data_IF_817325042449
#
_entry.id   IF_817325042449
#
_cell.length_a   1.000
_cell.length_b   1.000
_cell.length_c   1.000
_cell.angle_alpha   90.00
_cell.angle_beta   90.00
_cell.angle_gamma   90.00
#
_symmetry.space_group_name_H-M   'P 1'
#
loop_
_entity.id
_entity.type
_entity.pdbx_description
1 polymer ?
#
# COMPACT_ATOMS: atom_id res chain seq x y z
N UNK A 1 -7.00 -35.22 36.12
CA UNK A 1 -6.40 -33.74 36.93
C UNK A 1 -6.18 -33.30 35.54
N UNK A 2 -6.54 -32.37 35.53
CA UNK A 2 -6.62 -31.01 34.22
C UNK A 2 -5.32 -30.25 34.77
N UNK A 3 -4.77 -30.22 33.30
CA UNK A 3 -3.64 -29.10 33.42
C UNK A 3 -4.33 -27.95 32.77
N UNK A 4 -4.94 -27.34 33.42
CA UNK A 4 -5.57 -25.53 33.17
C UNK A 4 -4.02 -25.12 32.67
N UNK A 5 -3.74 -25.18 30.93
CA UNK A 5 -3.00 -24.18 30.58
C UNK A 5 -2.80 -22.78 30.81
N UNK A 6 -2.21 -22.20 31.97
CA UNK A 6 -2.13 -20.39 32.49
C UNK A 6 -2.21 -20.12 31.15
N UNK A 7 -3.04 -18.88 30.73
CA UNK A 7 -3.05 -18.22 29.90
C UNK A 7 -2.36 -16.66 30.52
N UNK A 8 -1.43 -16.96 31.14
CA UNK A 8 -1.14 -16.02 31.37
C UNK A 8 0.43 -15.61 29.92
N UNK A 9 -0.48 -14.35 29.09
CA UNK A 9 0.53 -13.77 27.78
C UNK A 9 2.08 -13.32 28.45
N UNK A 10 2.54 -13.95 28.51
CA UNK A 10 4.01 -13.37 29.32
C UNK A 10 4.39 -12.07 28.89
N UNK A 11 4.47 -10.93 29.51
CA UNK A 11 5.12 -9.39 29.20
C UNK A 11 5.79 -9.62 27.84
N UNK A 12 7.22 -10.40 27.87
CA UNK A 12 8.08 -10.66 26.58
C UNK A 12 7.64 -11.20 25.32
N UNK A 13 6.48 -12.07 25.72
CA UNK A 13 5.55 -12.78 24.65
C UNK A 13 4.81 -11.24 23.67
N UNK A 14 4.76 -10.30 24.79
CA UNK A 14 3.52 -9.34 24.36
C UNK A 14 4.40 -8.22 23.73
N UNK A 15 5.44 -7.92 24.29
CA UNK A 15 6.11 -7.11 23.17
C UNK A 15 7.25 -7.33 22.63
N UNK A 16 6.88 -8.83 22.24
CA UNK A 16 7.42 -9.51 20.71
C UNK A 16 6.25 -8.88 20.11
N UNK A 17 5.30 -9.77 20.10
CA UNK A 17 4.02 -9.35 19.05
C UNK A 17 3.76 -7.77 18.82
N UNK A 18 3.95 -6.87 19.62
CA UNK A 18 4.11 -5.61 19.59
C UNK A 18 5.39 -5.03 18.18
N UNK A 19 6.20 -6.01 18.62
CA UNK A 19 7.42 -5.57 17.88
C UNK A 19 7.03 -5.99 16.12
N UNK A 20 6.65 -7.34 16.12
CA UNK A 20 6.56 -8.15 15.13
C UNK A 20 5.07 -6.84 14.09
N UNK A 21 4.22 -6.93 15.15
CA UNK A 21 3.47 -5.55 14.82
C UNK A 21 3.92 -4.65 13.98
N UNK A 22 5.09 -3.87 14.92
CA UNK A 22 5.69 -2.39 13.98
C UNK A 22 6.12 -2.87 12.68
N UNK A 23 6.93 -4.35 12.56
CA UNK A 23 7.48 -4.50 11.39
C UNK A 23 6.44 -4.93 10.09
N UNK A 24 5.21 -5.57 10.74
CA UNK A 24 4.15 -5.66 9.91
C UNK A 24 3.31 -4.03 9.00
N UNK A 25 3.40 -2.86 10.45
CA UNK A 25 2.88 -1.60 10.04
C UNK A 25 4.14 -0.87 9.18
N UNK A 26 5.31 -1.09 9.19
CA UNK A 26 6.05 -0.32 8.27
C UNK A 26 5.97 -1.29 6.88
N UNK A 27 5.68 -2.15 6.79
CA UNK A 27 5.59 -2.79 5.83
C UNK A 27 4.34 -2.21 5.08
N UNK A 28 3.52 -2.07 5.40
CA UNK A 28 2.27 -1.28 4.69
C UNK A 28 2.39 0.10 4.32
N UNK A 29 2.93 0.68 4.91
CA UNK A 29 3.08 1.70 4.46
C UNK A 29 4.20 2.21 3.33
N UNK A 30 5.13 1.51 3.12
CA UNK A 30 6.66 1.58 2.05
C UNK A 30 6.18 0.60 0.57
N UNK A 31 6.35 0.90 -0.51
CA UNK A 31 5.96 0.17 -1.50
C UNK A 31 6.71 -0.83 -1.79
N UNK A 32 6.46 -2.17 -1.71
CA UNK A 32 7.89 -3.13 -2.01
C UNK A 32 8.18 -3.82 -1.43
N UNK A 33 7.09 -3.46 0.55
CA UNK A 33 8.06 -4.43 1.33
C UNK A 33 6.29 -5.38 2.00
N UNK A 34 5.83 -6.15 1.75
CA UNK A 34 4.36 -6.66 1.84
C UNK A 34 4.23 -7.17 3.43
N UNK A 35 3.70 -6.59 3.89
CA UNK A 35 2.75 -6.42 5.30
C UNK A 35 2.22 -7.76 5.33
N UNK A 36 1.85 -8.46 4.38
CA UNK A 36 1.67 -9.73 3.90
C UNK A 36 2.79 -10.68 4.56
N UNK A 37 3.55 -10.91 3.71
CA UNK A 37 4.43 -11.68 3.81
C UNK A 37 5.37 -11.71 5.17
N UNK A 38 5.44 -10.43 5.45
CA UNK A 38 5.98 -10.44 7.09
C UNK A 38 5.26 -10.87 8.36
N UNK A 39 3.86 -10.92 8.19
CA UNK A 39 2.43 -11.43 9.04
C UNK A 39 2.95 -13.19 8.56
N UNK A 40 3.42 -13.49 7.72
CA UNK A 40 3.66 -14.93 7.24
C UNK A 40 4.24 -15.68 7.92
N UNK A 41 5.89 -14.75 7.64
CA UNK A 41 6.95 -14.93 8.44
C UNK A 41 7.24 -14.66 10.01
N UNK A 42 6.17 -13.89 10.86
CA UNK A 42 5.94 -14.13 11.86
C UNK A 42 5.00 -15.17 12.66
N UNK A 43 4.34 -15.39 11.37
CA UNK A 43 3.19 -16.89 11.82
C UNK A 43 2.17 -16.34 12.20
N UNK A 44 1.70 -15.20 12.39
CA UNK A 44 0.39 -14.06 12.79
C UNK A 44 -0.82 -14.09 11.54
N UNK A 45 -0.31 -14.14 10.08
CA UNK A 45 -1.28 -14.74 9.17
C UNK A 45 -2.33 -15.52 9.22
N UNK A 46 -1.91 -17.05 9.42
CA UNK A 46 -2.88 -18.18 10.12
C UNK A 46 -3.69 -17.29 11.10
N UNK A 47 -3.93 -16.60 12.03
CA UNK A 47 -4.87 -16.39 13.41
C UNK A 47 -5.34 -14.92 12.88
N UNK A 48 -5.06 -14.21 12.04
CA UNK A 48 -5.53 -13.27 11.08
C UNK A 48 -6.48 -13.78 10.30
N UNK A 49 -6.15 -14.58 9.34
CA UNK A 49 -7.36 -15.41 8.06
C UNK A 49 -8.51 -15.91 8.78
N UNK A 50 -8.33 -16.54 10.29
CA UNK A 50 -8.91 -17.36 10.68
C UNK A 50 -10.55 -16.78 11.50
N UNK A 51 -9.40 -15.30 12.19
CA UNK A 51 -10.31 -14.40 12.64
C UNK A 51 -11.32 -13.69 11.45
N UNK A 52 -10.44 -13.79 10.36
CA UNK A 52 -11.68 -13.06 9.12
C UNK A 52 -12.89 -13.52 8.36
N UNK A 53 -12.60 -15.17 8.66
CA UNK A 53 -13.02 -16.46 7.87
C UNK A 53 -14.31 -16.43 8.87
N UNK A 54 -13.97 -16.33 9.96
CA UNK A 54 -14.99 -16.80 11.23
C UNK A 54 -15.32 -15.56 12.34
N UNK A 55 -15.75 -14.46 11.94
CA UNK A 55 -15.45 -13.49 13.18
C UNK A 55 -15.89 -13.68 14.43
N UNK A 56 -17.16 -14.13 14.27
CA UNK A 56 -18.18 -14.19 15.14
C UNK A 56 -17.27 -15.23 16.24
N UNK A 57 -17.57 -16.10 15.84
CA UNK A 57 -16.74 -18.18 16.30
C UNK A 57 -15.86 -17.78 16.99
N UNK A 58 -14.98 -17.01 16.03
CA UNK A 58 -12.89 -16.91 16.48
C UNK A 58 -12.79 -15.58 17.48
N UNK A 59 -13.31 -14.73 17.26
CA UNK A 59 -13.19 -13.15 18.44
C UNK A 59 -13.07 -13.46 19.77
N UNK A 60 -13.58 -14.16 20.43
CA UNK A 60 -12.94 -14.39 21.88
C UNK A 60 -11.50 -15.04 22.35
N UNK A 61 -11.52 -15.91 20.77
CA UNK A 61 -10.03 -16.88 20.95
C UNK A 61 -8.75 -16.19 20.56
N UNK A 62 -8.68 -15.19 19.35
CA UNK A 62 -8.24 -14.64 18.72
C UNK A 62 -7.86 -13.12 18.97
N UNK A 63 -8.81 -12.66 18.48
CA UNK A 63 -8.63 -10.75 19.27
C UNK A 63 -7.72 -10.67 20.59
N UNK A 64 -7.78 -11.09 21.89
CA UNK A 64 -6.81 -10.89 22.75
C UNK A 64 -5.34 -11.38 22.48
N UNK A 65 -4.99 -12.45 21.21
CA UNK A 65 -4.02 -12.81 20.91
C UNK A 65 -3.69 -11.54 19.54
N UNK A 66 -4.51 -11.25 19.26
CA UNK A 66 -3.90 -10.35 18.14
C UNK A 66 -4.02 -8.54 18.66
N UNK A 67 -4.19 -8.27 19.73
CA UNK A 67 -4.24 -6.97 20.25
C UNK A 67 -2.83 -6.16 20.19
N UNK A 68 -1.85 -6.93 20.40
CA UNK A 68 -0.32 -6.44 20.57
C UNK A 68 0.01 -6.32 19.31
N UNK A 69 0.11 -6.88 18.59
CA UNK A 69 0.38 -6.91 16.94
C UNK A 69 -0.29 -5.84 16.16
N UNK A 70 -1.83 -5.66 16.60
CA UNK A 70 -2.55 -4.42 16.08
C UNK A 70 -1.96 -2.95 16.22
N UNK A 71 -1.87 -3.22 17.75
CA UNK A 71 -1.24 -1.99 18.67
C UNK A 71 0.48 -1.30 18.24
N UNK A 72 1.47 -2.70 17.98
CA UNK A 72 2.36 -2.85 17.45
C UNK A 72 1.99 -2.18 15.98
N UNK A 73 1.71 -2.79 15.00
CA UNK A 73 1.11 -2.22 13.67
C UNK A 73 1.02 -0.77 13.36
N UNK A 74 -0.64 -0.54 14.35
CA UNK A 74 -0.53 1.07 14.31
C UNK A 74 0.47 1.94 14.82
N UNK A 75 1.56 1.13 15.60
CA UNK A 75 2.40 2.31 16.54
C UNK A 75 3.71 2.51 15.00
N UNK A 76 3.89 0.99 14.25
CA UNK A 76 4.76 1.28 13.48
C UNK A 76 4.24 1.89 11.76
N UNK A 77 3.04 1.71 11.82
CA UNK A 77 2.38 2.64 10.59
C UNK A 77 2.57 3.74 10.97
N UNK A 78 1.99 4.21 12.00
CA UNK A 78 2.17 5.57 12.25
C UNK A 78 3.44 6.62 12.42
N UNK A 79 4.64 5.44 13.18
CA UNK A 79 6.25 5.99 13.46
C UNK A 79 6.94 6.25 11.86
N UNK A 80 6.33 5.37 10.85
CA UNK A 80 6.55 5.18 9.76
C UNK A 80 6.19 6.08 8.65
N UNK A 81 4.72 6.51 8.82
CA UNK A 81 3.94 7.57 8.13
C UNK A 81 4.67 8.86 8.63
N UNK A 82 4.60 8.91 9.88
CA UNK A 82 5.43 10.57 10.18
C UNK A 82 6.66 10.67 9.74
N UNK A 83 7.88 10.16 9.65
CA UNK A 83 9.07 9.95 9.11
C UNK A 83 8.57 10.27 7.67
N UNK A 84 7.69 9.42 6.86
CA UNK A 84 7.56 9.68 5.96
C UNK A 84 7.20 11.33 5.41
N UNK A 85 6.10 10.97 6.04
CA UNK A 85 5.64 13.02 5.71
C UNK A 85 7.01 13.84 5.97
N UNK A 86 7.78 13.33 7.26
CA UNK A 86 8.95 14.72 6.93
C UNK A 86 9.75 14.69 6.17
N UNK A 87 10.01 13.54 5.47
CA UNK A 87 10.85 13.51 4.41
C UNK A 87 10.27 13.88 3.03
N UNK A 88 8.98 13.59 3.07
CA UNK A 88 8.45 14.57 1.78
C UNK A 88 7.67 15.92 1.71
N UNK A 89 7.94 16.26 2.88
CA UNK A 89 8.04 17.75 3.46
C UNK A 89 9.55 18.47 3.36
N UNK A 90 10.84 18.39 3.57
CA UNK A 90 11.68 18.58 4.10
C UNK A 90 12.26 18.09 2.50
N UNK A 91 12.32 17.22 2.00
CA UNK A 91 12.69 16.84 0.83
C UNK A 91 11.85 16.38 -0.28
N UNK A 92 11.01 17.04 -1.13
CA UNK A 92 9.76 16.67 -1.64
C UNK A 92 10.32 15.77 -2.86
N UNK A 93 11.70 16.63 -3.91
CA UNK A 93 11.90 15.92 -5.01
C UNK A 93 12.72 14.85 -4.89
N UNK A 94 13.64 14.73 -3.87
CA UNK A 94 14.60 13.27 -3.90
C UNK A 94 13.59 12.23 -3.14
N UNK A 95 12.98 12.60 -2.18
CA UNK A 95 11.72 11.59 -1.70
C UNK A 95 10.49 11.19 -2.83
N UNK A 96 10.40 11.80 -3.83
CA UNK A 96 9.62 10.96 -4.93
C UNK A 96 10.09 10.66 -6.14
N UNK A 97 12.12 10.73 -6.22
CA UNK A 97 12.25 10.10 -6.99
C UNK A 97 12.69 9.13 -6.06
N UNK A 98 13.04 8.53 -5.08
CA UNK A 98 12.99 7.59 -4.12
C UNK A 98 11.76 6.57 -4.61
N UNK A 99 10.27 7.12 -4.16
CA UNK A 99 9.39 6.40 -4.70
C UNK A 99 8.97 6.02 -6.08
N UNK A 100 9.43 6.80 -6.87
CA UNK A 100 9.69 6.69 -8.49
C UNK A 100 10.62 4.94 -8.21
N UNK A 101 11.43 5.04 -7.83
CA UNK A 101 12.86 4.24 -7.65
C UNK A 101 12.13 2.65 -7.51
N UNK A 102 11.40 2.93 -6.51
CA UNK A 102 10.66 1.80 -5.76
C UNK A 102 9.66 1.15 -6.47
N UNK A 103 8.84 2.06 -6.94
CA UNK A 103 7.96 1.23 -8.06
C UNK A 103 7.95 1.33 -9.62
N UNK A 104 9.39 2.03 -9.80
CA UNK A 104 9.73 1.44 -11.13
C UNK A 104 10.22 -0.13 -10.92
N UNK A 105 11.38 -0.35 -9.80
CA UNK A 105 11.51 -1.79 -9.39
C UNK A 105 10.70 -3.08 -8.96
N UNK A 106 9.25 -2.70 -8.82
CA UNK A 106 8.71 -3.44 -8.24
C UNK A 106 7.57 -3.67 -9.59
N UNK A 107 7.65 -2.62 -10.90
CA UNK A 107 7.04 -2.78 -11.82
C UNK A 107 7.18 -4.89 -12.76
N UNK A 108 8.34 -5.16 -12.67
CA UNK A 108 8.61 -6.60 -12.93
C UNK A 108 8.22 -7.40 -12.04
N UNK A 109 7.69 -7.49 -11.11
CA UNK A 109 6.91 -8.08 -10.20
C UNK A 109 5.85 -8.40 -10.55
N UNK A 110 5.25 -7.31 -10.46
CA UNK A 110 4.18 -6.92 -10.74
C UNK A 110 3.68 -7.55 -12.69
N UNK A 111 4.28 -7.35 -13.30
CA UNK A 111 4.25 -7.99 -14.56
C UNK A 111 4.70 -9.75 -14.74
N UNK A 112 4.66 -10.21 -13.47
CA UNK A 112 5.12 -11.41 -13.75
C UNK A 112 4.13 -11.86 -12.85
N UNK A 113 3.50 -11.37 -12.04
CA UNK A 113 1.90 -11.97 -11.12
C UNK A 113 1.00 -11.91 -12.02
N UNK A 114 0.76 -10.38 -12.65
CA UNK A 114 -0.24 -10.16 -14.27
C UNK A 114 -0.49 -11.46 -15.12
N UNK A 115 0.67 -12.39 -14.96
CA UNK A 115 1.05 -12.86 -16.01
C UNK A 115 0.58 -14.50 -15.82
N UNK A 116 0.25 -14.82 -14.31
CA UNK A 116 -0.32 -16.34 -13.78
C UNK A 116 -0.94 -17.19 -14.31
N UNK A 117 -2.04 -16.00 -14.77
CA UNK A 117 -3.39 -17.01 -15.94
C UNK A 117 -3.19 -16.82 -17.00
N UNK A 118 -1.64 -16.41 -17.41
CA UNK A 118 -1.32 -16.37 -18.93
C UNK A 118 -2.06 -14.67 -18.88
N UNK A 119 -1.54 -14.93 -20.67
CA UNK A 119 -1.18 -13.31 -21.20
C UNK A 119 -2.57 -13.52 -22.25
N UNK A 120 -3.50 -12.44 -22.35
CA UNK A 120 -4.30 -12.66 -23.59
C UNK A 120 -3.65 -10.99 -24.34
N UNK A 121 -4.82 -11.06 -25.66
CA UNK A 121 -4.39 -9.59 -26.19
C UNK A 121 -5.23 -8.43 -26.17
N UNK A 122 -6.28 -8.80 -24.85
CA UNK A 122 -7.58 -7.99 -24.24
C UNK A 122 -6.32 -7.68 -22.88
N UNK A 123 -5.31 -8.45 -22.11
CA UNK A 123 -4.94 -7.71 -20.72
C UNK A 123 -4.23 -6.80 -21.59
N UNK A 124 -3.12 -6.55 -22.50
CA UNK A 124 -2.31 -5.57 -23.11
C UNK A 124 -3.21 -4.20 -23.19
N UNK A 125 -4.46 -5.17 -24.19
CA UNK A 125 -5.62 -3.56 -24.35
C UNK A 125 -5.67 -3.20 -23.11
N UNK A 126 -6.22 -3.71 -22.36
CA UNK A 126 -7.11 -3.32 -20.89
C UNK A 126 -5.29 -2.67 -20.49
N UNK A 127 -4.20 -2.25 -20.39
CA UNK A 127 -3.08 -2.24 -19.76
C UNK A 127 -3.51 -0.45 -20.81
N UNK A 128 -3.22 -0.77 -21.81
CA UNK A 128 -2.93 0.58 -22.32
C UNK A 128 -4.23 1.90 -22.22
N UNK A 129 -5.50 0.93 -22.21
CA UNK A 129 -6.96 1.85 -22.00
C UNK A 129 -6.86 2.51 -21.07
N UNK A 130 -6.38 1.30 -19.70
CA UNK A 130 -6.48 2.29 -18.42
C UNK A 130 -5.28 3.15 -18.37
N UNK A 131 -4.00 3.04 -18.56
CA UNK A 131 -3.08 3.96 -18.80
C UNK A 131 -3.51 5.41 -19.43
N UNK A 132 -3.86 4.83 -21.06
CA UNK A 132 -4.72 6.41 -21.00
C UNK A 132 -5.54 6.68 -20.77
N UNK A 133 -6.89 6.36 -19.43
CA UNK A 133 -7.56 7.29 -19.01
C UNK A 133 -7.02 7.81 -18.12
N UNK A 134 -6.02 6.97 -17.02
CA UNK A 134 -5.36 7.79 -16.04
C UNK A 134 -5.01 8.95 -16.34
N UNK A 135 -3.87 8.98 -17.57
CA UNK A 135 -3.34 10.12 -18.34
C UNK A 135 -3.89 11.23 -18.53
N UNK A 136 -5.84 10.87 -19.19
CA UNK A 136 -6.57 11.83 -19.36
C UNK A 136 -6.65 12.64 -18.21
N UNK A 137 -7.68 12.00 -17.43
CA UNK A 137 -7.71 12.41 -15.77
C UNK A 137 -6.70 13.47 -15.12
N UNK A 138 -5.47 12.46 -15.15
CA UNK A 138 -4.26 13.55 -14.48
C UNK A 138 -3.95 14.57 -14.98
N UNK A 139 -3.87 14.54 -16.39
CA UNK A 139 -3.64 15.76 -17.05
C UNK A 139 -4.50 16.56 -17.18
N UNK A 140 -5.65 16.32 -17.47
CA UNK A 140 -6.99 17.08 -17.48
C UNK A 140 -7.18 17.69 -15.95
N UNK A 141 -7.13 17.14 -14.92
CA UNK A 141 -7.39 17.84 -13.55
C UNK A 141 -6.23 18.96 -13.13
N UNK A 142 -4.75 18.56 -14.15
CA UNK A 142 -3.50 19.58 -14.04
C UNK A 142 -4.12 20.62 -15.17
N UNK A 143 -4.61 20.80 -16.25
CA UNK A 143 -4.98 21.41 -16.99
C UNK A 143 -6.17 22.55 -16.85
N UNK A 144 -6.81 22.06 -16.01
CA UNK A 144 -8.30 22.88 -15.17
C UNK A 144 -7.61 23.71 -14.19
N UNK A 145 -6.32 23.64 -13.44
CA UNK A 145 -6.36 24.12 -12.17
C UNK A 145 -6.94 23.91 -10.66
N UNK A 146 -7.41 22.93 -10.88
CA UNK A 146 -8.50 21.95 -10.25
C UNK A 146 -7.43 21.81 -8.97
N UNK A 147 -7.41 22.77 -7.65
CA UNK A 147 -6.59 22.65 -6.92
C UNK A 147 -7.32 21.05 -5.71
N UNK A 148 -7.01 19.87 -6.12
CA UNK A 148 -7.20 19.11 -5.28
C UNK A 148 -6.98 19.93 -3.37
N UNK A 149 -7.59 20.64 -2.94
CA UNK A 149 -8.30 21.34 -1.75
C UNK A 149 -8.11 19.83 -0.90
N UNK A 150 -7.61 19.24 0.05
CA UNK A 150 -8.01 18.29 0.52
C UNK A 150 -9.13 18.85 1.41
N UNK A 151 -10.44 17.85 1.01
CA UNK A 151 -11.74 17.92 1.71
C UNK A 151 -12.37 16.28 1.94
N UNK A 152 -13.29 16.61 2.70
CA UNK A 152 -14.29 15.65 2.78
C UNK A 152 -14.53 14.37 2.08
N UNK A 153 -14.40 14.64 0.52
CA UNK A 153 -14.97 13.88 -0.51
C UNK A 153 -13.35 12.91 -0.94
N UNK A 154 -12.33 14.03 -1.56
CA UNK A 154 -10.76 13.03 -1.40
C UNK A 154 -10.41 12.59 -0.31
N UNK A 155 -10.82 12.80 1.36
CA UNK A 155 -10.52 11.94 2.60
C UNK A 155 -11.43 10.38 1.72
N UNK A 156 -12.96 10.85 1.87
CA UNK A 156 -13.20 9.38 1.30
C UNK A 156 -12.66 8.36 0.38
N UNK A 157 -12.34 9.43 -0.74
CA UNK A 157 -11.47 8.58 -1.85
C UNK A 157 -10.19 8.44 -1.65
N UNK A 158 -9.18 8.53 -0.87
CA UNK A 158 -8.04 7.97 0.18
C UNK A 158 -8.30 6.72 0.66
N UNK A 159 -9.69 6.59 1.21
CA UNK A 159 -10.16 5.66 1.90
C UNK A 159 -10.39 4.49 1.28
N UNK A 160 -11.20 4.80 0.07
CA UNK A 160 -11.35 4.25 -1.02
C UNK A 160 -9.90 3.24 -1.50
N UNK A 161 -9.17 4.02 -2.45
CA UNK A 161 -7.86 3.63 -2.12
C UNK A 161 -7.25 2.81 -1.58
N UNK A 162 -6.95 3.24 -0.52
CA UNK A 162 -6.62 2.56 0.84
C UNK A 162 -7.37 0.89 1.01
N UNK A 163 -8.35 0.85 1.07
CA UNK A 163 -9.33 -0.32 0.88
C UNK A 163 -8.98 -1.26 -0.47
N UNK A 164 -8.58 -0.24 -1.87
CA UNK A 164 -8.78 -1.19 -2.67
C UNK A 164 -6.99 -1.81 -2.42
N UNK A 165 -6.08 -1.12 -1.77
CA UNK A 165 -4.97 -1.49 -1.71
C UNK A 165 -4.68 -2.97 -1.01
N UNK A 166 -5.73 -3.20 0.10
CA UNK A 166 -5.79 -4.21 0.63
C UNK A 166 -6.53 -5.28 -0.27
N UNK A 167 -7.81 -4.90 -1.07
CA UNK A 167 -8.35 -5.76 -1.46
C UNK A 167 -7.71 -6.59 -3.17
N UNK A 168 -6.75 -5.77 -3.55
CA UNK A 168 -6.51 -5.94 -5.49
C UNK A 168 -4.74 -6.01 -4.45
N UNK A 169 -4.32 -7.16 -5.11
CA UNK A 169 -3.32 -7.41 -4.84
C UNK A 169 -2.08 -6.77 -5.72
N UNK A 170 -1.06 -6.34 -5.49
CA UNK A 170 0.07 -5.40 -5.86
C UNK A 170 -0.25 -3.77 -6.53
N UNK A 171 -1.32 -4.08 -5.53
CA UNK A 171 -1.88 -2.27 -5.68
C UNK A 171 -0.99 -1.54 -4.20
N UNK A 172 -0.07 -0.65 -4.25
CA UNK A 172 -0.34 -0.09 -2.87
C UNK A 172 -1.12 1.41 -3.02
N UNK A 173 -1.53 1.79 -2.12
CA UNK A 173 -2.54 3.34 -1.91
C UNK A 173 -1.15 4.70 -2.36
N UNK A 174 -0.19 4.52 -2.26
CA UNK A 174 0.64 5.15 -2.43
C UNK A 174 0.72 5.88 -3.80
N UNK A 175 0.83 4.47 -4.90
CA UNK A 175 0.98 5.20 -6.21
C UNK A 175 -0.46 5.82 -6.60
N UNK A 176 -1.24 5.48 -6.43
CA UNK A 176 -2.69 6.25 -6.82
C UNK A 176 -2.82 7.78 -5.64
N UNK A 177 -2.37 7.86 -4.60
CA UNK A 177 -2.82 8.75 -3.90
C UNK A 177 -1.57 10.02 -4.43
N UNK A 178 -0.29 9.46 -4.53
CA UNK A 178 0.87 10.46 -4.59
C UNK A 178 0.87 11.46 -6.06
N UNK A 179 0.33 11.35 -7.13
CA UNK A 179 0.27 11.65 -8.67
C UNK A 179 -0.80 12.82 -8.36
N UNK A 180 -2.04 12.17 -7.17
CA UNK A 180 -2.86 13.19 -7.10
C UNK A 180 -2.66 14.21 -6.09
N UNK A 181 -1.33 14.40 -5.15
CA UNK A 181 -0.72 15.13 -4.38
C UNK A 181 -1.56 15.08 -2.73
N UNK A 182 -2.35 13.65 -2.55
CA UNK A 182 -3.42 13.41 -1.64
C UNK A 182 -2.43 12.88 -0.50
N UNK A 183 -1.73 11.85 -1.17
CA UNK A 183 -0.69 11.07 -0.04
C UNK A 183 -0.34 11.71 0.76
N UNK A 184 0.39 12.55 0.93
CA UNK A 184 1.16 13.34 2.12
C UNK A 184 0.51 13.89 3.39
N UNK A 185 -0.71 14.55 2.66
CA UNK A 185 -2.04 15.39 3.83
C UNK A 185 -2.70 13.99 4.16
N UNK A 186 -2.36 12.89 3.72
CA UNK A 186 -3.34 11.39 4.10
C UNK A 186 -2.41 11.08 5.18
N UNK A 187 -1.58 10.88 4.44
CA UNK A 187 -0.93 10.16 6.06
C UNK A 187 0.12 10.89 7.38
N UNK A 188 0.47 11.87 6.58
CA UNK A 188 0.18 13.40 7.88
C UNK A 188 -0.80 13.61 8.81
N UNK A 189 -1.86 13.49 7.87
CA UNK A 189 -3.21 13.26 8.66
C UNK A 189 -3.68 12.18 9.77
N UNK A 190 -2.88 10.97 9.32
CA UNK A 190 -3.56 9.72 9.81
C UNK A 190 -2.16 9.70 11.17
N UNK A 191 -0.98 10.02 10.99
CA UNK A 191 0.49 10.11 11.65
C UNK A 191 -0.42 10.98 13.18
N UNK A 192 -0.88 12.07 12.56
CA UNK A 192 -1.26 13.33 14.12
C UNK A 192 -2.73 12.90 14.48
N UNK A 193 -3.15 11.64 14.21
CA UNK A 193 -4.71 11.35 14.49
C UNK A 193 -5.64 12.58 14.48
N UNK A 194 -5.54 13.21 12.86
CA UNK A 194 -6.66 14.44 12.50
C UNK A 194 -7.62 13.47 12.31
N UNK A 195 -8.88 13.61 13.33
CA UNK A 195 -10.22 13.14 12.87
C UNK A 195 -11.22 13.69 11.85
N UNK A 196 -10.66 14.89 11.36
CA UNK A 196 -10.82 15.51 10.03
C UNK A 196 -10.57 14.62 8.51
N UNK A 197 -9.64 13.86 8.74
CA UNK A 197 -8.67 12.82 8.03
C UNK A 197 -9.36 11.24 8.28
N UNK A 198 -9.13 10.73 9.30
CA UNK A 198 -9.49 9.72 9.53
C UNK A 198 -10.77 9.33 9.49
N UNK A 199 -11.43 9.97 9.96
CA UNK A 199 -13.39 9.90 9.99
C UNK A 199 -13.64 9.31 8.34
N UNK A 200 -13.57 10.29 7.24
CA UNK A 200 -13.50 10.43 6.29
C UNK A 200 -12.77 9.01 5.34
N UNK A 201 -11.63 8.86 5.22
CA UNK A 201 -10.84 7.54 5.29
C UNK A 201 -11.29 6.72 5.74
N UNK A 202 -11.62 6.26 7.05
CA UNK A 202 -12.00 5.36 7.49
C UNK A 202 -13.66 5.23 6.74
N UNK A 203 -14.41 5.77 6.70
CA UNK A 203 -15.77 5.57 6.30
C UNK A 203 -15.78 5.24 4.74
N UNK A 204 -14.62 5.43 4.26
CA UNK A 204 -14.18 5.74 2.73
C UNK A 204 -13.81 4.28 2.54
N UNK A 205 -13.20 3.68 3.34
CA UNK A 205 -12.48 2.29 3.20
C UNK A 205 -13.51 1.72 3.60
N UNK A 206 -14.53 1.72 4.54
CA UNK A 206 -15.26 0.72 5.30
C UNK A 206 -16.54 0.45 4.20
N UNK A 207 -17.04 1.48 3.55
CA UNK A 207 -17.79 1.06 2.30
C UNK A 207 -17.12 0.97 0.88
N UNK A 208 -16.28 1.34 0.67
CA UNK A 208 -15.34 0.37 -0.03
C UNK A 208 -15.37 -1.32 0.36
N UNK A 209 -14.76 -1.60 1.11
CA UNK A 209 -14.68 -3.37 2.02
C UNK A 209 -16.22 -4.18 1.68
N UNK A 210 -17.14 -3.35 2.44
CA UNK A 210 -18.68 -3.76 2.10
C UNK A 210 -19.11 -3.61 0.85
N UNK A 211 -18.76 -2.87 -0.36
CA UNK A 211 -19.60 -2.60 -1.32
C UNK A 211 -19.34 -3.07 -2.61
N UNK A 212 -18.01 -3.00 -2.24
CA UNK A 212 -16.88 -3.35 -3.64
C UNK A 212 -16.13 -4.49 -3.56
N UNK A 213 -15.81 -5.09 -2.21
CA UNK A 213 -14.52 -6.20 -2.03
C UNK A 213 -15.56 -7.77 -3.09
N UNK A 214 -17.03 -7.92 -3.06
CA UNK A 214 -17.23 -8.65 -3.92
C UNK A 214 -17.36 -8.73 -5.71
N UNK A 215 -17.56 -7.39 -6.08
CA UNK A 215 -17.19 -6.90 -7.64
C UNK A 215 -15.80 -7.61 -7.67
N UNK A 216 -14.57 -6.73 -6.58
CA UNK A 216 -13.33 -6.84 -7.09
C UNK A 216 -12.83 -7.99 -6.64
N UNK A 217 -13.52 -8.86 -6.18
CA UNK A 217 -12.94 -10.06 -5.90
C UNK A 217 -13.79 -11.28 -7.38
N UNK A 218 -14.69 -11.00 -8.02
CA UNK A 218 -15.40 -11.77 -9.10
C UNK A 218 -14.38 -10.99 -10.23
N UNK A 219 -14.41 -10.09 -10.12
CA UNK A 219 -13.12 -9.33 -11.80
C UNK A 219 -11.79 -10.18 -11.18
N UNK A 220 -10.97 -10.37 -10.09
CA UNK A 220 -9.73 -11.07 -10.17
C UNK A 220 -10.08 -12.64 -10.38
N UNK A 221 -11.52 -13.35 -10.04
CA UNK A 221 -11.68 -14.89 -10.34
C UNK A 221 -11.86 -14.82 -11.82
N UNK A 222 -13.04 -14.02 -12.14
CA UNK A 222 -13.00 -14.32 -14.04
C UNK A 222 -12.12 -13.33 -15.07
N UNK A 223 -11.33 -12.12 -14.67
CA UNK A 223 -10.66 -11.64 -15.44
C UNK A 223 -9.71 -11.55 -14.70
N UNK A 224 -8.36 -12.08 -14.22
CA UNK A 224 -7.09 -11.60 -13.58
C UNK A 224 -6.41 -10.98 -14.03
N UNK A 225 -5.97 -12.15 -15.53
CA UNK A 225 -5.18 -11.40 -16.25
C UNK A 225 -5.31 -10.09 -17.09
N UNK A 226 -6.90 -9.22 -17.08
CA UNK A 226 -7.05 -7.95 -17.69
C UNK A 226 -7.09 -7.28 -16.71
N UNK A 227 -7.23 -7.57 -15.49
CA UNK A 227 -7.22 -6.56 -14.72
C UNK A 227 -5.84 -6.41 -13.57
N UNK A 228 -5.37 -7.21 -13.69
CA UNK A 228 -3.89 -7.33 -13.19
C UNK A 228 -3.29 -5.98 -14.00
N UNK A 229 -3.52 -6.51 -15.62
CA UNK A 229 -2.98 -5.39 -16.53
C UNK A 229 -3.15 -4.10 -16.74
N UNK A 230 -4.59 -3.98 -16.27
CA UNK A 230 -4.94 -2.73 -16.06
C UNK A 230 -4.39 -1.71 -15.10
N UNK A 231 -4.22 -2.57 -13.69
CA UNK A 231 -3.68 -2.33 -12.78
C UNK A 231 -2.41 -1.76 -12.74
N UNK A 232 -1.10 -2.35 -13.76
CA UNK A 232 0.14 -1.68 -14.38
C UNK A 232 -0.19 -0.68 -14.92
N UNK A 233 -1.20 -0.70 -15.83
CA UNK A 233 -1.24 0.73 -16.93
C UNK A 233 -1.79 1.98 -16.25
N UNK A 234 -2.35 1.73 -14.81
CA UNK A 234 -2.61 2.08 -14.14
C UNK A 234 -1.46 3.33 -13.46
N UNK A 235 -0.74 2.39 -12.78
CA UNK A 235 0.21 2.34 -11.86
C UNK A 235 1.52 3.21 -13.45
N UNK A 236 2.07 2.45 -14.01
CA UNK A 236 3.22 3.23 -15.05
C UNK A 236 1.94 5.32 -15.15
N UNK A 237 1.03 5.31 -15.86
CA UNK A 237 0.50 6.03 -16.14
C UNK A 237 0.93 6.98 -14.38
N UNK A 238 0.94 7.14 -13.50
CA UNK A 238 0.89 7.53 -12.24
C UNK A 238 1.97 8.05 -11.65
N UNK A 239 2.84 6.61 -12.06
CA UNK A 239 4.49 7.50 -11.67
C UNK A 239 5.21 8.26 -12.99
N UNK A 240 4.52 8.30 -14.07
CA UNK A 240 5.07 8.82 -14.80
C UNK A 240 4.67 10.52 -14.62
N UNK A 241 3.26 10.62 -13.99
CA UNK A 241 2.91 12.34 -13.98
C UNK A 241 3.17 12.72 -12.36
N UNK A 242 3.60 11.61 -11.90
CA UNK A 242 4.72 12.20 -10.24
C UNK A 242 6.15 12.72 -10.63
N UNK A 243 6.92 12.62 -11.79
CA UNK A 243 7.89 12.96 -11.98
C UNK A 243 8.36 14.56 -12.05
N UNK A 244 9.16 14.31 -10.54
CA UNK A 244 9.61 16.22 -10.47
C UNK A 244 10.19 17.25 -11.21
N UNK A 245 9.81 17.06 -12.46
CA UNK A 245 10.59 17.43 -13.93
C UNK A 245 11.13 19.06 -13.16
N UNK A 246 11.34 19.51 -12.54
CA UNK A 246 11.73 20.91 -12.10
C UNK A 246 13.04 20.49 -11.03
N UNK A 247 13.28 19.36 -10.07
CA UNK A 247 14.17 19.33 -9.60
C UNK A 247 15.76 18.24 -10.45
N UNK A 248 14.88 18.40 -11.81
CA UNK A 248 16.09 17.88 -12.53
C UNK A 248 16.72 19.05 -13.64
N UNK A 249 16.56 20.60 -12.97
CA UNK A 249 16.98 21.64 -14.28
C UNK A 249 18.58 21.55 -13.63
N UNK A 250 18.33 21.46 -12.08
CA UNK A 250 19.89 22.04 -11.51
C UNK A 250 20.89 20.30 -11.67
N UNK A 251 21.89 20.60 -12.15
CA UNK A 251 22.72 19.56 -11.87
C UNK A 251 22.67 18.45 -11.27
N UNK A 252 23.60 19.45 -9.57
CA UNK A 252 23.36 18.98 -8.49
C UNK A 252 21.88 18.25 -7.91
N UNK A 253 21.13 19.00 -7.71
CA UNK A 253 20.30 18.44 -7.51
C UNK A 253 19.34 17.09 -8.72
N UNK A 254 19.88 17.03 -9.41
CA UNK A 254 19.40 16.02 -11.16
C UNK A 254 20.20 14.74 -10.29
N UNK A 255 21.13 14.96 -9.79
CA UNK A 255 22.19 13.80 -9.58
C UNK A 255 21.95 13.26 -8.01
N UNK A 256 21.38 13.86 -7.44
CA UNK A 256 20.55 13.25 -5.96
C UNK A 256 19.58 12.66 -6.12
N UNK A 257 18.54 13.20 -7.06
CA UNK A 257 17.24 12.64 -7.61
C UNK A 257 17.60 11.15 -8.36
N UNK A 258 18.55 11.42 -9.08
CA UNK A 258 19.14 9.70 -10.15
C UNK A 258 19.42 9.14 -8.88
N UNK A 259 20.42 9.51 -7.64
CA UNK A 259 20.90 8.28 -7.10
C UNK A 259 19.61 7.98 -6.21
N UNK A 260 18.69 8.62 -6.10
CA UNK A 260 17.12 8.42 -4.80
C UNK A 260 16.25 6.99 -6.05
N UNK A 261 16.45 7.47 -6.88
CA UNK A 261 15.43 6.76 -8.28
C UNK A 261 16.59 5.50 -8.46
N UNK A 262 18.02 5.21 -8.56
CA UNK A 262 18.99 3.99 -8.51
C UNK A 262 18.36 3.24 -6.64
N UNK A 263 18.79 3.46 -6.26
CA UNK A 263 18.57 3.18 -4.57
C UNK A 263 17.34 2.82 -4.56
N UNK A 264 16.34 3.46 -4.86
CA UNK A 264 15.04 2.87 -4.65
C UNK A 264 14.78 1.38 -5.81
N UNK A 265 15.31 1.41 -7.33
CA UNK A 265 15.11 0.57 -7.89
C UNK A 265 15.85 -0.63 -6.96
N UNK A 266 17.15 -0.62 -6.72
CA UNK A 266 17.91 -1.19 -6.39
C UNK A 266 17.06 -1.98 -5.24
N UNK A 267 16.68 -1.41 -3.97
CA UNK A 267 15.96 -1.64 -2.72
C UNK A 267 14.69 -2.49 -3.07
N UNK A 268 13.52 -2.65 -4.18
CA UNK A 268 13.01 -2.59 -4.53
C UNK A 268 13.55 -4.22 -5.19
N UNK A 269 14.12 -4.13 -6.16
CA UNK A 269 14.91 -5.34 -6.35
C UNK A 269 15.28 -6.44 -5.71
N UNK A 270 15.99 -5.61 -4.23
CA UNK A 270 16.39 -6.81 -2.91
C UNK A 270 15.53 -7.15 -2.59
N UNK A 271 14.46 -6.25 -2.28
CA UNK A 271 12.84 -6.55 -1.56
C UNK A 271 11.76 -8.01 -2.56
N UNK A 272 11.77 -7.53 -3.62
CA UNK A 272 11.54 -8.89 -4.59
C UNK A 272 11.87 -9.97 -4.40
N UNK A 273 13.68 -9.97 -4.55
CA UNK A 273 14.24 -11.22 -4.50
C UNK A 273 14.30 -12.07 -3.02
N UNK A 274 14.01 -11.38 -2.21
CA UNK A 274 13.89 -11.69 -0.22
C UNK A 274 12.17 -11.85 -0.59
N UNK A 275 11.36 -11.83 -1.27
CA UNK A 275 10.26 -12.07 -0.76
C UNK A 275 9.66 -13.08 -1.56
N UNK A 276 10.19 -13.18 -2.93
CA UNK A 276 10.23 -14.68 -3.09
C UNK A 276 11.08 -15.80 -2.91
N UNK A 277 11.71 -15.52 -2.15
CA UNK A 277 12.28 -17.13 -0.92
C UNK A 277 11.72 -17.22 -0.04
N UNK A 278 10.66 -16.33 0.32
CA UNK A 278 9.22 -16.87 1.74
C UNK A 278 8.26 -17.49 0.64
N UNK A 279 8.19 -18.81 0.63
CA UNK A 279 6.73 -19.70 0.42
C UNK A 279 5.93 -19.28 1.25
N UNK A 280 5.02 -18.59 0.52
CA UNK A 280 3.35 -18.31 1.09
C UNK A 280 2.81 -19.86 0.73
N UNK A 281 2.49 -20.78 1.72
CA UNK A 281 2.20 -21.58 2.12
C UNK A 281 0.06 -21.60 2.30
#
# INVERSE_FOLDING_TARGET
MSKESNNHTSPLLFVIRVLQGALIGLGAVLPGISGGVLSVIFGIYKPIMELLSNPIANFKTHVPKLIPVVIGGAVGFLGVANILAFFLEKYPDPSVCLFIGLIAGMLPSLFREAGEQGRSKGSYVSMVVCMCVIFAILIGLQMFSIEVKPNFAWFLFCGFCLALSLIAPGMSFSTLLMPLGLYTPFVDGIGHFDLSILIPGGIGALVTVICLAKAVNALFEHHYSIAFHGIIGIVIAATVMIIPVSGFKNPGEAVVNVICIVVGVALALALDKFNSQVKVE
#
